data_IF_752551181300
#
_entry.id   IF_752551181300
#
_cell.length_a   1.000
_cell.length_b   1.000
_cell.length_c   1.000
_cell.angle_alpha   90.00
_cell.angle_beta   90.00
_cell.angle_gamma   90.00
#
_symmetry.space_group_name_H-M   'P 1'
#
loop_
_entity.id
_entity.type
_entity.pdbx_description
1 polymer ?
#
# COMPACT_ATOMS: atom_id res chain seq x y z
N UNK A 1 -16.89 -1.18 -1.04
CA UNK A 1 -16.48 -0.76 -1.81
C UNK A 1 -16.38 0.29 -2.59
N UNK A 2 -17.41 0.46 -3.50
CA UNK A 2 -18.04 1.34 -4.18
C UNK A 2 -18.10 3.06 -3.55
N UNK A 3 -18.55 3.29 -2.40
CA UNK A 3 -18.56 4.22 -1.23
C UNK A 3 -17.05 5.05 -1.16
N UNK A 4 -16.26 4.03 -0.60
CA UNK A 4 -14.71 4.80 -0.44
C UNK A 4 -14.09 4.62 -1.90
N UNK A 5 -14.20 3.97 -3.09
CA UNK A 5 -13.94 4.30 -4.14
C UNK A 5 -14.60 5.55 -4.31
N UNK A 6 -15.85 6.21 -4.65
CA UNK A 6 -16.35 7.10 -4.59
C UNK A 6 -15.59 8.29 -4.21
N UNK A 7 -15.69 8.50 -2.64
CA UNK A 7 -15.13 9.67 -1.71
C UNK A 7 -13.31 9.65 -2.23
N UNK A 8 -12.55 8.47 -2.56
CA UNK A 8 -11.32 8.75 -2.49
C UNK A 8 -11.28 9.24 -4.01
N UNK A 9 -12.04 8.66 -5.25
CA UNK A 9 -12.05 9.52 -6.62
C UNK A 9 -11.70 11.11 -6.02
N UNK A 10 -13.22 11.56 -5.19
CA UNK A 10 -13.59 13.10 -4.89
C UNK A 10 -11.64 13.89 -4.17
N UNK A 11 -11.41 12.65 -3.00
CA UNK A 11 -10.39 13.68 -2.60
C UNK A 11 -9.05 13.43 -3.16
N UNK A 12 -8.72 12.29 -4.38
CA UNK A 12 -7.53 12.23 -5.27
C UNK A 12 -7.83 13.29 -6.26
N UNK A 13 -9.28 13.57 -7.08
CA UNK A 13 -9.57 14.48 -8.30
C UNK A 13 -8.29 15.70 -8.40
N UNK A 14 -8.24 16.60 -7.08
CA UNK A 14 -7.14 17.80 -7.25
C UNK A 14 -6.01 17.08 -7.81
N UNK A 15 -5.44 16.00 -7.35
CA UNK A 15 -3.80 16.01 -7.67
C UNK A 15 -3.99 15.08 -8.69
N UNK A 16 -4.51 14.48 -9.20
CA UNK A 16 -4.86 12.98 -10.46
C UNK A 16 -5.66 13.39 -11.77
N UNK A 17 -6.22 14.42 -11.86
CA UNK A 17 -7.10 14.87 -12.49
C UNK A 17 -7.47 16.29 -12.91
N UNK A 18 -6.21 16.49 -12.64
CA UNK A 18 -6.55 18.27 -13.11
C UNK A 18 -7.05 18.48 -14.19
N UNK A 19 -6.78 18.15 -15.24
CA UNK A 19 -6.81 18.14 -16.92
C UNK A 19 -8.78 18.03 -16.88
N UNK A 20 -9.40 17.53 -16.07
CA UNK A 20 -10.62 17.44 -16.66
C UNK A 20 -10.89 15.88 -16.71
N UNK A 21 -9.64 15.16 -16.77
CA UNK A 21 -10.36 13.82 -16.82
C UNK A 21 -11.00 13.11 -15.66
N UNK A 22 -11.37 11.89 -16.02
CA UNK A 22 -12.15 11.25 -14.65
C UNK A 22 -11.61 10.06 -14.57
N UNK A 23 -10.80 10.01 -13.82
CA UNK A 23 -9.91 8.35 -13.47
C UNK A 23 -10.63 7.32 -13.35
N UNK A 24 -10.65 6.26 -13.53
CA UNK A 24 -11.46 5.05 -14.09
C UNK A 24 -11.12 4.10 -12.40
N UNK A 25 -12.85 3.75 -11.77
CA UNK A 25 -12.78 3.13 -10.38
C UNK A 25 -11.70 1.91 -9.90
N UNK A 26 -11.35 1.38 -11.19
CA UNK A 26 -10.17 0.81 -11.42
C UNK A 26 -8.56 1.50 -11.30
N UNK A 27 -8.37 2.31 -11.12
CA UNK A 27 -7.09 3.08 -11.04
C UNK A 27 -7.45 3.38 -9.55
N UNK A 28 -8.47 4.42 -8.99
CA UNK A 28 -8.66 4.54 -7.63
C UNK A 28 -8.83 3.26 -7.06
N UNK A 29 -9.02 2.43 -6.87
CA UNK A 29 -9.24 1.19 -6.79
C UNK A 29 -7.71 0.50 -6.22
N UNK A 30 -6.71 0.74 -7.49
CA UNK A 30 -5.35 0.73 -7.30
C UNK A 30 -4.76 1.13 -7.13
N UNK A 31 -4.80 2.74 -6.57
CA UNK A 31 -4.30 3.49 -5.78
C UNK A 31 -4.27 3.25 -4.36
N UNK A 32 -5.69 3.25 -4.11
CA UNK A 32 -5.87 3.23 -2.62
C UNK A 32 -5.15 1.59 -2.08
N UNK A 33 -5.38 0.82 -3.05
CA UNK A 33 -4.38 -1.10 -2.65
C UNK A 33 -3.18 -0.34 -2.12
N UNK A 34 -2.51 0.56 -3.44
CA UNK A 34 -0.82 0.98 -2.81
C UNK A 34 -1.03 1.07 -1.66
N UNK A 35 -1.87 1.91 -1.17
CA UNK A 35 -2.20 2.98 0.22
C UNK A 35 -2.12 2.39 1.28
N UNK A 36 -2.62 1.30 1.10
CA UNK A 36 -3.47 0.44 2.70
C UNK A 36 -4.62 0.11 2.66
N UNK A 37 -5.22 0.16 1.53
CA UNK A 37 -6.58 -0.15 1.02
C UNK A 37 -6.59 -1.63 0.55
N UNK A 38 -7.82 -2.51 1.38
CA UNK A 38 -8.08 -4.02 1.01
C UNK A 38 -8.42 -3.70 -0.18
N UNK A 39 -7.98 -4.53 -1.07
CA UNK A 39 -8.53 -5.03 -3.22
C UNK A 39 -7.92 -5.58 -3.40
N UNK A 40 -8.06 -6.24 -4.88
CA UNK A 40 -7.95 -7.62 -5.59
C UNK A 40 -6.66 -7.38 -6.58
N UNK A 41 -5.30 -6.05 -6.25
CA UNK A 41 -4.57 -5.98 -6.87
C UNK A 41 -3.24 -6.67 -6.27
N UNK A 42 -2.29 -7.37 -6.72
CA UNK A 42 -1.31 -7.62 -6.58
C UNK A 42 -0.37 -6.07 -6.51
N UNK A 43 0.53 -5.72 -5.57
CA UNK A 43 1.61 -4.73 -5.70
C UNK A 43 2.84 -5.10 -5.98
N UNK A 44 3.61 -4.91 -7.05
CA UNK A 44 4.89 -5.09 -7.40
C UNK A 44 5.97 -3.71 -7.45
N UNK A 45 6.91 -3.76 -7.65
CA UNK A 45 8.02 -2.88 -8.03
C UNK A 45 8.43 -3.38 -9.50
N UNK A 46 8.68 -2.13 -10.61
CA UNK A 46 9.48 -2.38 -11.49
C UNK A 46 11.46 -1.93 -11.10
N UNK A 47 11.29 -1.47 -10.24
CA UNK A 47 12.98 -1.22 -9.59
C UNK A 47 13.27 -2.25 -8.57
N UNK A 48 14.02 -3.33 -9.23
CA UNK A 48 14.81 -4.93 -8.38
C UNK A 48 15.07 -4.58 -7.21
N UNK A 49 15.75 -2.63 -6.95
CA UNK A 49 16.11 -2.70 -5.63
C UNK A 49 15.26 -2.67 -4.57
N UNK A 50 13.93 -1.92 -4.60
CA UNK A 50 12.68 -1.75 -4.17
C UNK A 50 11.86 -3.11 -3.96
N UNK A 51 11.67 -3.74 -4.69
CA UNK A 51 11.74 -5.02 -4.59
C UNK A 51 12.39 -6.05 -3.22
N UNK A 52 13.78 -6.22 -3.55
CA UNK A 52 14.54 -6.52 -2.89
C UNK A 52 14.65 -6.23 -1.45
N UNK A 53 14.37 -4.99 -1.36
CA UNK A 53 14.40 -3.99 -0.23
C UNK A 53 12.95 -4.48 0.46
N UNK A 54 11.76 -4.91 -0.04
CA UNK A 54 10.84 -5.82 0.35
C UNK A 54 10.96 -7.48 0.46
N UNK A 55 11.55 -7.77 -0.12
CA UNK A 55 12.03 -9.00 -0.44
C UNK A 55 12.70 -9.27 1.28
N UNK A 56 13.55 -8.59 1.62
CA UNK A 56 14.68 -9.05 2.68
C UNK A 56 14.06 -8.15 4.41
N UNK A 57 12.81 -7.29 4.03
CA UNK A 57 12.09 -7.12 5.23
C UNK A 57 11.02 -7.34 5.73
N UNK A 58 10.62 -7.60 6.90
CA UNK A 58 9.28 -7.87 7.42
C UNK A 58 8.23 -7.10 7.66
N UNK A 59 7.12 -7.02 7.17
CA UNK A 59 6.14 -6.12 7.78
C UNK A 59 5.81 -6.50 9.13
N UNK A 60 5.55 -5.32 10.27
CA UNK A 60 4.69 -5.08 11.16
C UNK A 60 3.44 -4.56 11.51
N UNK A 61 2.55 -4.77 12.06
CA UNK A 61 1.24 -4.00 12.40
C UNK A 61 1.38 -3.91 14.07
N UNK A 62 0.73 -3.10 14.59
CA UNK A 62 0.46 -2.68 15.94
C UNK A 62 -0.47 -1.75 15.86
N UNK A 63 -1.81 -2.27 16.79
CA UNK A 63 -3.06 -1.48 17.13
C UNK A 63 -2.64 -0.55 18.13
N UNK A 64 -2.65 0.52 18.30
CA UNK A 64 -2.36 1.54 19.44
C UNK A 64 -4.15 2.49 19.78
N UNK A 65 -4.25 2.87 20.43
CA UNK A 65 -5.22 3.35 21.27
C UNK A 65 -4.41 4.91 22.00
N UNK A 66 -4.68 5.99 21.37
CA UNK A 66 -4.59 7.28 21.88
C UNK A 66 -5.62 8.50 22.92
N UNK A 67 -5.43 8.64 23.77
CA UNK A 67 -6.55 9.77 24.30
C UNK A 67 -6.07 11.38 23.50
N UNK A 68 -7.03 11.49 23.37
CA UNK A 68 -7.34 12.92 22.84
C UNK A 68 -8.25 13.90 23.19
N UNK A 69 -8.19 14.68 22.61
CA UNK A 69 -9.69 15.98 23.09
C UNK A 69 -10.14 16.08 21.12
N UNK A 70 -10.99 16.49 21.88
CA UNK A 70 -12.46 16.94 20.24
C UNK A 70 -12.56 18.06 20.37
N UNK A 71 -12.94 18.95 19.62
CA UNK A 71 -13.25 20.44 19.57
C UNK A 71 -13.83 21.14 20.50
N UNK A 72 -14.64 20.39 21.50
CA UNK A 72 -15.20 20.91 23.11
C UNK A 72 -14.17 20.66 24.04
N UNK A 73 -13.13 20.08 24.13
CA UNK A 73 -12.13 19.67 24.92
C UNK A 73 -12.83 18.49 26.00
N UNK A 74 -13.43 17.71 24.68
CA UNK A 74 -13.97 16.71 25.98
C UNK A 74 -13.24 15.16 24.96
N UNK A 75 -12.70 14.18 26.07
CA UNK A 75 -11.89 13.40 25.77
C UNK A 75 -12.52 12.37 24.76
N UNK A 76 -11.69 12.01 23.94
CA UNK A 76 -11.84 10.74 23.07
C UNK A 76 -10.84 9.52 22.83
N UNK A 77 -10.91 8.69 22.59
CA UNK A 77 -10.45 7.77 22.09
C UNK A 77 -10.64 7.54 20.59
N UNK A 78 -9.20 7.43 20.41
CA UNK A 78 -8.39 7.31 18.54
C UNK A 78 -8.00 6.21 18.79
N UNK A 79 -8.02 5.17 18.15
CA UNK A 79 -7.78 3.80 17.87
C UNK A 79 -7.11 4.18 16.32
N UNK A 80 -5.59 3.89 16.32
CA UNK A 80 -4.73 3.70 15.57
C UNK A 80 -3.91 2.61 15.03
N UNK A 81 -3.95 2.14 13.51
CA UNK A 81 -2.93 1.20 13.16
C UNK A 81 -1.90 1.63 12.47
N UNK A 82 -0.56 1.26 13.59
CA UNK A 82 0.94 1.75 12.84
C UNK A 82 1.29 0.14 12.60
N UNK A 83 2.28 0.58 11.51
CA UNK A 83 3.26 -0.53 10.90
C UNK A 83 3.95 0.02 11.32
N UNK A 84 5.51 -1.15 10.66
CA UNK A 84 6.82 -0.92 10.65
C UNK A 84 7.04 -1.94 9.89
N UNK A 85 8.75 -1.56 9.56
CA UNK A 85 9.88 -2.71 8.83
C UNK A 85 10.22 -3.25 9.70
N UNK A 86 10.46 -4.67 10.10
CA UNK A 86 12.34 -4.73 10.40
C UNK A 86 12.74 -5.83 9.46
N UNK A 87 14.10 -5.89 9.75
CA UNK A 87 14.67 -6.82 8.53
C UNK A 87 14.48 -8.16 9.27
N UNK A 88 14.51 -8.85 7.57
CA UNK A 88 13.92 -10.56 7.87
C UNK A 88 15.34 -11.06 8.29
N UNK A 89 15.47 -12.35 8.85
CA UNK A 89 16.60 -13.22 8.96
C UNK A 89 16.42 -14.61 8.23
N UNK A 90 16.88 -15.22 7.21
CA UNK A 90 16.63 -16.45 6.37
C UNK A 90 16.48 -16.08 4.93
N UNK A 91 15.88 -16.97 4.01
CA UNK A 91 16.14 -17.19 2.89
C UNK A 91 14.27 -16.23 2.36
N UNK A 92 14.70 -15.27 1.58
CA UNK A 92 13.78 -14.42 0.35
C UNK A 92 13.59 -15.19 -0.28
N UNK A 93 12.26 -14.90 -0.82
CA UNK A 93 11.83 -15.15 -2.59
C UNK A 93 11.51 -14.28 -3.33
N UNK A 94 11.90 -13.68 -4.28
CA UNK A 94 12.15 -12.84 -5.03
C UNK A 94 11.21 -13.05 -6.79
N UNK A 95 10.22 -12.66 -7.25
CA UNK A 95 9.64 -13.47 -8.21
C UNK A 95 9.58 -12.26 -9.16
N UNK A 96 10.35 -12.39 -10.97
CA UNK A 96 9.81 -11.40 -11.87
C UNK A 96 8.89 -11.95 -12.58
N UNK A 97 8.11 -11.12 -12.66
CA UNK A 97 6.84 -11.27 -13.04
C UNK A 97 6.82 -10.52 -14.83
N UNK A 98 6.07 -10.67 -15.57
CA UNK A 98 5.88 -10.91 -17.40
C UNK A 98 4.28 -10.17 -17.48
N UNK A 99 4.08 -8.92 -17.33
CA UNK A 99 2.42 -8.61 -17.24
C UNK A 99 2.03 -8.63 -18.64
N UNK A 100 3.18 -8.36 -19.56
CA UNK A 100 2.21 -8.51 -20.89
C UNK A 100 1.58 -10.22 -21.15
N UNK A 101 1.91 -11.28 -20.33
CA UNK A 101 1.47 -12.64 -20.52
C UNK A 101 -0.06 -12.89 -19.85
N UNK A 102 -0.24 -11.80 -19.01
CA UNK A 102 -1.37 -11.69 -18.09
C UNK A 102 -3.08 -10.98 -19.39
N UNK A 103 -2.62 -10.51 -20.18
CA UNK A 103 -3.35 -9.59 -20.94
C UNK A 103 -4.54 -11.00 -21.31
N UNK A 104 -4.38 -11.87 -21.92
CA UNK A 104 -5.55 -13.14 -22.22
C UNK A 104 -6.60 -13.90 -20.95
N UNK A 105 -6.10 -12.99 -19.98
CA UNK A 105 -7.16 -13.29 -18.59
C UNK A 105 -7.67 -12.27 -18.43
N UNK A 106 -8.24 -11.35 -18.91
CA UNK A 106 -8.72 -9.50 -18.21
C UNK A 106 -7.98 -9.15 -16.92
N UNK A 107 -6.69 -9.40 -16.69
CA UNK A 107 -5.93 -9.03 -16.20
C UNK A 107 -5.03 -7.50 -16.45
N UNK A 108 -5.22 -6.61 -15.60
CA UNK A 108 -4.81 -5.55 -16.42
C UNK A 108 -3.40 -5.39 -15.33
N UNK A 109 -2.24 -4.97 -15.78
CA UNK A 109 -0.94 -4.31 -15.42
C UNK A 109 -1.34 -2.29 -15.16
N UNK A 110 -1.07 -2.44 -13.89
CA UNK A 110 -1.09 -0.30 -14.39
C UNK A 110 -0.24 0.28 -13.93
N UNK A 111 0.91 0.43 -14.16
CA UNK A 111 1.92 1.55 -13.85
C UNK A 111 1.37 2.64 -13.37
N UNK A 112 1.37 2.89 -11.75
CA UNK A 112 1.25 4.10 -10.87
C UNK A 112 2.47 4.94 -10.95
N UNK A 113 3.14 4.36 -11.42
CA UNK A 113 4.70 5.28 -11.46
C UNK A 113 4.41 6.39 -12.43
N UNK A 114 3.54 6.00 -13.97
CA UNK A 114 3.30 6.45 -14.87
C UNK A 114 2.92 8.13 -14.58
N UNK A 115 1.67 8.56 -13.47
CA UNK A 115 1.08 9.03 -12.44
C UNK A 115 1.79 10.39 -12.31
N UNK A 116 2.20 11.70 -12.86
CA UNK A 116 2.44 12.92 -12.75
C UNK A 116 2.13 13.63 -11.84
N UNK A 117 2.58 14.04 -10.59
CA UNK A 117 2.03 15.27 -9.87
C UNK A 117 3.03 15.84 -9.47
N UNK A 118 2.68 16.82 -10.00
CA UNK A 118 4.02 18.37 -9.85
C UNK A 118 4.24 18.53 -8.52
N UNK A 119 6.11 18.56 -8.25
CA UNK A 119 6.74 19.56 -6.89
C UNK A 119 6.02 18.00 -5.91
N UNK A 120 5.91 16.64 -6.34
CA UNK A 120 5.51 15.57 -4.69
C UNK A 120 6.04 14.68 -5.62
N UNK A 121 6.26 13.50 -4.18
CA UNK A 121 7.21 12.59 -4.30
C UNK A 121 5.91 11.38 -3.91
N UNK A 122 4.82 11.20 -4.39
CA UNK A 122 3.98 10.05 -3.95
C UNK A 122 4.62 8.75 -3.80
N UNK A 123 4.15 7.93 -2.94
CA UNK A 123 4.63 6.54 -2.81
C UNK A 123 4.99 5.85 -3.75
N UNK A 124 4.08 5.72 -5.03
CA UNK A 124 4.07 5.39 -6.16
C UNK A 124 5.11 5.49 -6.99
N UNK A 125 5.69 6.64 -7.01
CA UNK A 125 7.02 7.21 -7.55
C UNK A 125 8.25 6.60 -6.75
N UNK A 126 8.05 6.70 -5.40
CA UNK A 126 9.36 6.43 -4.32
C UNK A 126 9.31 5.05 -4.77
N UNK A 127 8.83 4.06 -5.21
CA UNK A 127 8.59 2.59 -4.95
C UNK A 127 8.51 2.01 -6.76
N UNK A 128 8.57 2.96 -7.70
CA UNK A 128 8.33 2.60 -9.10
C UNK A 128 7.25 1.52 -9.28
N UNK A 129 5.97 1.86 -9.06
CA UNK A 129 5.03 1.12 -8.19
C UNK A 129 4.20 0.94 -9.93
N UNK A 130 3.61 -0.91 -9.50
CA UNK A 130 2.79 -1.11 -10.54
C UNK A 130 1.80 -2.26 -9.83
N UNK A 131 0.52 -1.99 -10.50
CA UNK A 131 -0.49 -2.65 -10.00
C UNK A 131 -1.16 -3.96 -11.20
N UNK A 132 -0.72 -5.42 -10.77
CA UNK A 132 -1.25 -6.44 -11.47
C UNK A 132 -2.94 -7.01 -10.88
N UNK A 133 -4.08 -6.35 -11.68
CA UNK A 133 -5.40 -7.23 -11.10
C UNK A 133 -6.39 -6.77 -12.12
N UNK A 134 -7.84 -6.78 -11.27
CA UNK A 134 -7.97 -7.70 -10.65
C UNK A 134 -7.33 -9.13 -10.33
N UNK A 135 -7.00 -9.72 -9.52
CA UNK A 135 -6.71 -11.25 -9.51
C UNK A 135 -7.75 -12.03 -8.17
N UNK A 136 -8.38 -12.45 -8.84
CA UNK A 136 -9.17 -13.36 -7.86
C UNK A 136 -8.90 -15.21 -7.65
N UNK A 137 -7.49 -15.21 -7.26
CA UNK A 137 -7.63 -16.73 -7.18
C UNK A 137 -5.72 -16.77 -7.40
N UNK A 138 -5.26 -18.01 -7.69
CA UNK A 138 -3.91 -18.35 -8.38
C UNK A 138 -3.57 -17.02 -9.51
N UNK A 139 -1.81 -17.06 -9.94
CA UNK A 139 -1.54 -16.19 -10.56
C UNK A 139 -1.94 -16.73 -12.07
N UNK A 140 -1.74 -16.31 -13.14
CA UNK A 140 -2.05 -16.53 -14.61
C UNK A 140 -0.64 -17.69 -14.44
N UNK A 141 -0.92 -19.12 -15.21
CA UNK A 141 0.08 -19.80 -15.39
C UNK A 141 1.38 -19.09 -16.34
N UNK A 142 2.73 -19.24 -16.25
CA UNK A 142 4.28 -18.25 -17.10
C UNK A 142 3.48 -17.06 -16.57
N UNK A 143 3.29 -16.32 -15.92
CA UNK A 143 3.33 -14.45 -15.50
C UNK A 143 4.25 -14.81 -14.87
N UNK A 144 4.85 -15.62 -13.72
CA UNK A 144 6.48 -15.75 -13.23
C UNK A 144 7.57 -16.49 -14.07
N UNK A 145 7.98 -15.01 -14.48
CA UNK A 145 9.29 -15.88 -15.39
C UNK A 145 10.75 -16.25 -14.64
N UNK A 146 10.60 -15.77 -13.61
CA UNK A 146 11.92 -16.49 -12.57
C UNK A 146 11.38 -16.15 -11.67
N UNK A 147 12.03 -17.13 -10.56
CA UNK A 147 12.30 -16.88 -9.01
C UNK A 147 13.59 -17.38 -8.53
N UNK A 148 13.86 -16.23 -8.01
CA UNK A 148 15.19 -16.25 -6.95
C UNK A 148 15.23 -16.48 -5.33
N UNK A 149 15.89 -17.20 -4.76
CA UNK A 149 16.23 -17.54 -3.73
C UNK A 149 17.13 -17.20 -3.08
N UNK A 150 17.65 -16.55 -2.27
CA UNK A 150 18.79 -16.11 -1.50
C UNK A 150 18.57 -15.41 -0.04
N UNK A 151 19.83 -15.46 1.18
CA UNK A 151 19.58 -14.76 2.23
C UNK A 151 18.97 -13.62 1.79
N UNK A 152 18.25 -13.11 3.04
CA UNK A 152 18.10 -11.97 3.37
C UNK A 152 18.52 -10.31 3.68
N UNK A 153 20.39 -10.76 3.65
CA UNK A 153 21.19 -10.29 3.92
C UNK A 153 21.41 -9.69 2.55
N UNK A 154 21.97 -10.71 1.24
CA UNK A 154 21.90 -10.46 -0.14
C UNK A 154 21.22 -9.41 -1.18
N UNK A 155 19.88 -9.27 -0.82
CA UNK A 155 18.51 -8.80 -1.04
C UNK A 155 18.65 -7.43 -0.68
N UNK A 156 19.36 -6.72 1.28
CA UNK A 156 19.73 -6.37 2.10
C UNK A 156 20.65 -5.04 1.25
N UNK A 157 22.09 -5.96 0.53
CA UNK A 157 23.08 -5.17 0.33
C UNK A 157 22.89 -4.87 -1.25
N UNK A 158 22.00 -5.91 -1.79
CA UNK A 158 21.31 -5.20 -3.57
C UNK A 158 20.70 -4.09 -3.98
N UNK A 159 19.35 -3.98 -2.52
CA UNK A 159 18.84 -2.81 -2.59
C UNK A 159 19.45 -1.29 -2.00
N UNK A 160 20.47 -1.49 -1.56
CA UNK A 160 21.01 -0.06 -0.85
C UNK A 160 20.38 0.66 -0.46
N UNK A 161 19.04 0.93 0.13
CA UNK A 161 18.08 1.45 0.64
C UNK A 161 18.32 1.63 2.10
N UNK A 162 18.54 2.48 2.74
CA UNK A 162 18.86 2.62 4.20
C UNK A 162 18.33 3.24 4.84
N UNK A 163 16.55 4.00 4.55
CA UNK A 163 15.58 4.41 5.26
C UNK A 163 14.48 4.14 4.84
N UNK A 164 13.93 3.86 5.37
CA UNK A 164 12.60 3.74 5.13
C UNK A 164 11.42 4.97 4.27
N UNK A 165 11.99 6.27 4.78
CA UNK A 165 11.45 6.79 3.84
C UNK A 165 11.80 7.25 2.58
N UNK A 166 12.68 6.57 2.26
CA UNK A 166 12.81 6.62 0.77
C UNK A 166 12.44 5.89 -0.11
N UNK A 167 10.87 5.08 0.51
CA UNK A 167 10.04 3.71 -0.43
C UNK A 167 8.98 4.56 0.26
N UNK A 168 8.77 5.29 1.69
CA UNK A 168 7.54 5.79 1.63
C UNK A 168 7.24 7.44 2.08
N UNK A 169 7.06 8.31 1.47
CA UNK A 169 7.51 9.61 1.93
C UNK A 169 6.22 9.87 2.37
N UNK A 170 7.13 11.17 3.51
CA UNK A 170 6.06 11.52 4.56
C UNK A 170 4.28 12.27 4.12
N UNK A 171 3.69 12.69 4.43
CA UNK A 171 2.60 13.17 4.30
C UNK A 171 2.89 14.87 3.25
N UNK A 172 3.69 15.01 4.03
CA UNK A 172 4.72 16.56 3.40
C UNK A 172 5.02 17.01 1.95
N UNK A 173 5.51 15.32 1.88
CA UNK A 173 6.12 15.38 0.67
C UNK A 173 4.83 14.44 -0.38
N UNK A 174 4.09 13.95 0.25
CA UNK A 174 3.30 12.71 -0.28
C UNK A 174 1.48 13.18 -0.36
N UNK A 175 1.54 14.28 -1.44
CA UNK A 175 -0.03 14.74 -1.22
C UNK A 175 -1.41 13.89 -1.48
N UNK A 176 -1.11 12.34 -2.02
CA UNK A 176 -2.04 11.54 -2.17
C UNK A 176 -2.47 10.74 -0.58
N UNK A 177 -1.55 10.52 0.07
CA UNK A 177 -1.25 10.32 1.30
C UNK A 177 -1.95 11.20 2.09
N UNK A 178 -1.37 12.59 1.99
CA UNK A 178 -2.07 13.39 3.28
C UNK A 178 -3.70 13.52 3.24
N UNK A 179 -4.31 13.63 1.54
CA UNK A 179 -5.51 13.21 1.33
C UNK A 179 -6.26 12.21 2.16
N UNK A 180 -5.52 11.38 1.87
CA UNK A 180 -6.14 9.72 2.31
C UNK A 180 -6.26 10.05 3.79
N UNK A 181 -5.07 10.50 4.27
CA UNK A 181 -5.24 10.94 5.80
C UNK A 181 -5.70 11.79 6.47
N UNK A 182 -6.76 12.54 5.59
CA UNK A 182 -7.65 13.86 6.25
C UNK A 182 -9.04 13.11 5.88
N UNK A 183 -9.25 12.00 5.43
CA UNK A 183 -10.58 11.08 5.65
C UNK A 183 -10.77 11.27 6.79
N UNK A 184 -12.52 11.84 7.41
CA UNK A 184 -12.89 11.86 8.60
C UNK A 184 -12.97 10.87 9.63
N UNK A 185 -12.87 10.56 10.69
CA UNK A 185 -12.63 9.85 12.04
C UNK A 185 -14.24 8.99 11.52
N UNK A 186 -14.63 8.02 12.16
CA UNK A 186 -15.96 7.18 12.59
C UNK A 186 -16.26 6.76 13.95
N UNK A 187 -16.76 6.87 14.77
CA UNK A 187 -17.49 6.41 15.88
C UNK A 187 -17.37 5.09 15.92
N UNK A 188 -17.17 4.19 16.84
CA UNK A 188 -17.02 2.68 17.23
C UNK A 188 -18.16 3.19 18.22
N UNK A 189 -19.38 2.00 18.01
CA UNK A 189 -20.44 1.28 18.62
C UNK A 189 -19.81 0.76 19.78
N UNK A 190 -19.68 0.86 20.77
CA UNK A 190 -18.81 -0.06 22.01
C UNK A 190 -20.17 -0.50 22.67
N UNK A 191 -20.17 -1.74 23.00
CA UNK A 191 -21.56 -2.41 24.05
C UNK A 191 -21.53 -1.99 25.38
N UNK A 192 -20.35 -1.13 25.94
CA UNK A 192 -20.79 -0.30 27.24
C UNK A 192 -21.70 1.12 26.80
N UNK A 193 -21.80 1.65 25.40
CA UNK A 193 -22.65 2.76 25.22
C UNK A 193 -24.25 1.81 24.94
N UNK A 194 -24.28 0.74 25.16
CA UNK A 194 -25.65 0.12 24.64
C UNK A 194 -26.32 -0.46 26.29
N UNK A 195 -25.17 -0.31 27.20
CA UNK A 195 -25.17 -0.50 28.74
C UNK A 195 -25.71 0.40 29.58
N UNK A 196 -25.61 1.95 28.90
CA UNK A 196 -26.04 3.31 29.13
C UNK A 196 -24.64 3.66 30.35
N UNK A 197 -23.39 3.19 30.09
CA UNK A 197 -22.63 3.89 31.10
C UNK A 197 -21.83 5.51 30.06
N UNK A 198 -21.74 6.21 31.06
CA UNK A 198 -20.87 6.98 30.32
C UNK A 198 -20.02 6.94 29.67
N UNK A 199 -19.41 5.90 28.45
CA UNK A 199 -18.22 5.96 28.02
C UNK A 199 -17.34 6.72 26.98
N UNK A 200 -16.23 7.21 27.48
CA UNK A 200 -14.84 8.32 26.49
C UNK A 200 -15.48 7.13 25.14
N UNK A 201 -16.11 8.15 24.09
CA UNK A 201 -16.66 7.82 22.79
C UNK A 201 -14.84 7.65 21.99
N UNK A 202 -15.32 6.34 21.34
CA UNK A 202 -13.97 5.37 20.36
C UNK A 202 -14.51 5.61 19.38
N UNK A 203 -13.11 6.42 18.40
CA UNK A 203 -13.10 6.87 16.77
C UNK A 203 -11.89 5.75 15.86
N UNK A 204 -12.08 5.63 15.14
CA UNK A 204 -11.40 4.72 14.50
C UNK A 204 -10.86 5.75 12.62
N UNK A 205 -10.22 5.89 12.25
CA UNK A 205 -10.17 6.29 10.69
C UNK A 205 -10.75 5.49 9.85
N UNK A 206 -11.92 6.09 9.03
CA UNK A 206 -12.81 5.61 8.28
C UNK A 206 -12.34 4.52 7.25
N UNK A 207 -11.11 4.96 6.22
CA UNK A 207 -10.62 4.45 5.83
C UNK A 207 -8.88 4.36 6.76
N UNK A 208 -9.61 2.65 6.79
CA UNK A 208 -8.06 2.30 7.56
C UNK A 208 -7.18 1.45 6.40
N UNK A 209 -6.58 2.80 6.53
CA UNK A 209 -4.97 2.53 6.03
C UNK A 209 -4.08 2.19 6.74
N UNK A 210 -3.36 1.59 6.90
CA UNK A 210 -2.11 1.06 7.77
C UNK A 210 -0.52 2.43 7.20
N UNK A 211 -1.25 3.27 7.87
CA UNK A 211 0.00 4.19 7.75
C UNK A 211 1.29 3.37 8.76
N UNK A 212 2.18 2.98 8.49
CA UNK A 212 3.72 2.67 9.19
C UNK A 212 3.77 4.35 9.87
N UNK A 213 4.25 4.31 10.72
CA UNK A 213 4.91 5.15 11.10
C UNK A 213 5.28 6.24 9.87
N UNK A 214 5.72 6.04 8.77
CA UNK A 214 6.29 6.26 7.56
C UNK A 214 4.84 5.61 6.03
N UNK A 215 3.92 5.31 6.35
CA UNK A 215 2.93 4.71 5.49
C UNK A 215 2.91 3.69 4.39
N UNK A 216 2.03 2.35 4.66
CA UNK A 216 2.38 0.89 3.85
C UNK A 216 1.56 0.10 3.75
N UNK A 217 0.91 -0.11 2.41
CA UNK A 217 0.02 -1.97 1.88
C UNK A 217 1.14 -2.75 1.76
N UNK A 218 0.59 -4.11 1.93
CA UNK A 218 1.09 -5.10 1.74
C UNK A 218 -0.10 -6.13 1.27
N UNK A 219 -0.10 -6.24 -0.29
CA UNK A 219 -1.23 -7.50 -0.77
C UNK A 219 -0.65 -8.37 0.28
N UNK A 220 -0.22 -9.15 1.36
CA UNK A 220 -0.35 -10.75 1.47
C UNK A 220 -1.39 -11.53 0.59
N UNK A 221 -0.62 -12.05 -0.13
CA UNK A 221 -1.33 -13.63 -0.34
C UNK A 221 -1.14 -14.46 0.38
N UNK A 222 -2.19 -15.66 0.57
CA UNK A 222 -1.89 -16.74 1.69
C UNK A 222 -1.35 -17.98 1.21
N UNK A 223 -0.11 -18.11 1.30
CA UNK A 223 0.26 -19.06 1.06
C UNK A 223 1.78 -19.31 2.50
N UNK A 224 1.70 -20.50 3.07
CA UNK A 224 2.87 -21.10 3.91
C UNK A 224 3.54 -20.41 4.73
N UNK A 225 3.62 -20.60 5.98
CA UNK A 225 4.60 -20.05 6.56
C UNK A 225 6.08 -20.01 6.64
N UNK A 226 6.81 -20.13 5.81
CA UNK A 226 8.06 -20.72 5.42
C UNK A 226 8.98 -19.46 4.67
N UNK A 227 8.33 -18.94 3.79
CA UNK A 227 8.86 -18.03 2.95
C UNK A 227 8.20 -17.07 2.45
N UNK A 228 8.78 -15.63 2.61
CA UNK A 228 8.68 -14.12 1.59
C UNK A 228 8.58 -14.45 0.31
N UNK A 229 7.92 -13.52 0.13
CA UNK A 229 7.14 -13.66 -1.60
C UNK A 229 7.47 -12.16 -2.10
N UNK A 230 8.06 -11.47 -2.69
CA UNK A 230 7.74 -10.15 -3.49
C UNK A 230 7.87 -10.23 -5.01
N UNK A 231 7.45 -9.74 -5.48
CA UNK A 231 7.25 -9.43 -7.41
C UNK A 231 8.01 -8.22 -7.91
N UNK A 232 9.03 -8.25 -8.43
CA UNK A 232 9.40 -7.52 -9.82
C UNK A 232 8.82 -7.34 -11.07
N UNK A 233 8.35 -6.36 -11.74
CA UNK A 233 7.67 -6.19 -13.05
C UNK A 233 8.81 -6.22 -13.77
N UNK A 234 9.42 -6.87 -15.13
CA UNK A 234 9.71 -6.60 -16.27
C UNK A 234 9.09 -5.55 -17.26
N UNK A 235 9.30 -4.18 -16.91
CA UNK A 235 8.94 -3.45 -18.17
C UNK A 235 10.80 -3.08 -18.73
N UNK A 236 11.81 -4.62 -18.71
CA UNK A 236 13.13 -4.05 -19.22
C UNK A 236 12.58 -3.92 -20.57
N UNK A 237 12.95 -2.45 -20.90
CA UNK A 237 13.26 -1.67 -21.88
C UNK A 237 15.15 -2.37 -22.50
N UNK A 238 15.53 -3.02 -23.02
CA UNK A 238 17.34 -3.48 -22.94
C UNK A 238 17.51 -1.92 -23.43
N UNK A 239 18.23 -1.84 -22.91
CA UNK A 239 19.43 -0.77 -23.47
C UNK A 239 20.69 -1.50 -23.53
N UNK A 240 21.04 -1.90 -25.23
CA UNK A 240 22.20 -2.53 -25.08
C UNK A 240 23.27 -1.48 -25.03
#
# INVERSE_FOLDING_TARGET
MLKWSHYARFALAPYLYVDGSSGSIEETQAILQHYGWRSFYLDFSSNPAVSSWFASHQYQSDQSIEMSEDWHEDPIWRVHQTAGYTEFVGNCHLYAVDPSRAKSQSIHAHDLSSISISGARPRFHAQDAWLLGPVAGTLPEGIITHHFIADAKLFREYSGISSTNDLFPPPSQDPILRALMSVPWRRLCTKDEDEGLPAIPVFRRSLVLTPTQHGISIAQWPIDHEAKKFFLSREWRAMG
#
